data_IF_144494065815
#
_entry.id   IF_144494065815
#
_cell.length_a   1.000
_cell.length_b   1.000
_cell.length_c   1.000
_cell.angle_alpha   90.00
_cell.angle_beta   90.00
_cell.angle_gamma   90.00
#
_symmetry.space_group_name_H-M   'P 1'
#
loop_
_entity.id
_entity.type
_entity.pdbx_description
1 polymer ?
#
# COMPACT_ATOMS: atom_id res chain seq x y z
N UNK A 1 -17.28 -0.21 -7.63
CA UNK A 1 -15.80 0.13 -7.48
C UNK A 1 -16.23 1.58 -7.20
N UNK A 2 -16.11 1.47 -5.28
CA UNK A 2 -15.85 3.33 -4.98
C UNK A 2 -14.59 4.07 -5.69
N UNK A 3 -14.95 5.45 -5.82
CA UNK A 3 -13.53 6.30 -5.75
C UNK A 3 -12.80 5.79 -4.28
N UNK A 4 -11.38 6.48 -4.66
CA UNK A 4 -10.73 5.95 -4.03
C UNK A 4 -10.78 6.37 -2.38
N UNK A 5 -11.34 7.61 -2.66
CA UNK A 5 -11.47 8.48 -1.45
C UNK A 5 -12.91 7.99 -0.58
N UNK A 6 -13.85 7.50 -0.91
CA UNK A 6 -15.00 7.33 -0.34
C UNK A 6 -14.85 6.03 0.36
N UNK A 7 -13.78 4.74 -0.60
CA UNK A 7 -13.48 3.80 -0.44
C UNK A 7 -12.41 4.10 1.00
N UNK A 8 -11.46 4.90 1.25
CA UNK A 8 -11.08 5.27 2.59
C UNK A 8 -11.79 5.47 3.65
N UNK A 9 -12.84 6.38 3.60
CA UNK A 9 -13.59 6.75 4.19
C UNK A 9 -14.64 5.59 5.06
N UNK A 10 -15.39 5.23 3.98
CA UNK A 10 -16.42 4.06 4.48
C UNK A 10 -14.85 2.65 4.74
N UNK A 11 -13.88 2.29 4.89
CA UNK A 11 -13.05 1.57 5.77
C UNK A 11 -12.83 2.08 6.83
N UNK A 12 -12.22 3.36 7.09
CA UNK A 12 -11.63 4.06 8.47
C UNK A 12 -12.74 3.98 9.23
N UNK A 13 -14.07 4.48 8.76
CA UNK A 13 -15.38 4.30 9.86
C UNK A 13 -15.72 3.22 10.44
N UNK A 14 -15.31 2.21 10.26
CA UNK A 14 -15.42 0.93 11.16
C UNK A 14 -14.38 0.16 11.28
N UNK A 15 -13.38 0.53 11.77
CA UNK A 15 -12.26 0.37 12.42
C UNK A 15 -12.31 0.65 13.49
N UNK A 16 -11.42 -0.01 14.17
CA UNK A 16 -11.58 0.50 16.04
C UNK A 16 -10.19 1.39 16.14
N UNK A 17 -10.04 2.46 16.87
CA UNK A 17 -8.99 3.23 17.32
C UNK A 17 -7.64 2.67 17.40
N UNK A 18 -7.56 1.53 18.04
CA UNK A 18 -6.20 0.60 17.88
C UNK A 18 -6.36 0.01 16.38
N UNK A 19 -6.88 -0.16 15.23
CA UNK A 19 -6.58 -0.79 14.11
C UNK A 19 -6.40 0.15 13.25
N UNK A 20 -7.19 2.00 13.42
CA UNK A 20 -6.58 2.83 12.75
C UNK A 20 -4.99 3.25 13.65
N UNK A 21 -4.60 3.17 14.24
CA UNK A 21 -3.55 3.39 14.78
C UNK A 21 -2.21 2.50 13.82
N UNK A 22 -2.73 1.36 14.06
CA UNK A 22 -2.16 0.17 13.31
C UNK A 22 -1.92 0.11 11.84
N UNK A 23 -3.18 0.93 11.07
CA UNK A 23 -3.04 1.20 9.38
C UNK A 23 -2.18 2.16 9.82
N UNK A 24 -2.22 3.27 10.23
CA UNK A 24 -1.57 4.79 10.10
C UNK A 24 -0.30 4.03 10.11
N UNK A 25 0.17 4.02 11.12
CA UNK A 25 1.71 3.12 11.11
C UNK A 25 2.42 2.44 10.21
N UNK A 26 1.77 1.36 9.73
CA UNK A 26 1.99 0.37 8.72
C UNK A 26 2.07 1.31 7.36
N UNK A 27 0.94 2.34 6.64
CA UNK A 27 0.89 3.00 5.87
C UNK A 27 2.00 3.90 5.57
N UNK A 28 2.43 4.76 6.95
CA UNK A 28 3.50 5.57 6.89
C UNK A 28 5.11 4.97 6.20
N UNK A 29 4.77 3.99 7.02
CA UNK A 29 6.41 2.99 6.32
C UNK A 29 6.21 2.41 4.96
N UNK A 30 5.46 1.96 4.44
CA UNK A 30 4.74 1.76 2.75
C UNK A 30 5.07 2.79 2.53
N UNK A 31 4.66 4.13 2.50
CA UNK A 31 4.81 5.30 1.48
C UNK A 31 6.30 5.71 1.66
N UNK A 32 7.31 6.29 3.29
CA UNK A 32 8.17 5.95 2.46
C UNK A 32 8.95 4.78 1.50
N UNK A 33 8.79 3.31 1.80
CA UNK A 33 9.29 2.71 1.03
C UNK A 33 8.88 3.05 -0.74
N UNK A 34 7.32 3.05 -0.81
CA UNK A 34 7.28 3.18 -2.04
C UNK A 34 7.65 4.69 -2.58
N UNK A 35 7.79 5.67 -1.95
CA UNK A 35 8.64 6.86 -2.44
C UNK A 35 10.13 6.48 -2.59
N UNK A 36 10.97 5.75 -1.79
CA UNK A 36 12.20 5.58 -2.47
C UNK A 36 12.84 4.58 -3.35
N UNK A 37 11.19 3.56 -3.55
CA UNK A 37 11.00 2.34 -4.87
C UNK A 37 10.90 3.28 -6.30
N UNK A 38 10.05 4.15 -6.00
CA UNK A 38 8.97 4.26 -7.32
C UNK A 38 9.56 4.80 -8.95
N UNK A 39 10.55 5.23 -8.58
CA UNK A 39 11.81 5.78 -9.76
C UNK A 39 12.83 5.35 -9.58
N UNK A 40 13.40 4.15 -8.81
CA UNK A 40 14.15 3.20 -8.88
C UNK A 40 14.28 2.31 -9.42
N UNK A 41 14.90 2.24 -11.12
CA UNK A 41 15.18 0.79 -12.01
C UNK A 41 16.63 0.36 -11.71
N UNK A 42 16.58 -0.67 -11.27
CA UNK A 42 17.85 -1.18 -10.58
C UNK A 42 18.26 -2.20 -11.76
N UNK A 43 19.43 -2.03 -12.40
CA UNK A 43 20.02 -2.90 -13.62
C UNK A 43 21.06 -3.59 -13.13
N UNK A 44 20.93 -4.57 -13.06
CA UNK A 44 22.23 -6.01 -13.34
C UNK A 44 22.59 -6.71 -14.24
N UNK A 45 23.76 -6.76 -14.49
CA UNK A 45 24.51 -7.20 -16.03
C UNK A 45 24.97 -8.69 -15.55
N UNK A 46 24.95 -9.26 -14.19
CA UNK A 46 24.81 -10.36 -13.68
C UNK A 46 23.81 -11.45 -14.26
N UNK A 47 22.96 -10.82 -14.77
CA UNK A 47 21.55 -11.80 -15.48
C UNK A 47 21.66 -11.83 -16.98
N UNK A 48 22.89 -11.53 -17.88
CA UNK A 48 23.08 -11.57 -19.02
C UNK A 48 22.85 -13.26 -18.93
N UNK A 49 22.83 -14.38 -18.33
CA UNK A 49 22.84 -15.77 -18.52
C UNK A 49 21.29 -15.97 -18.24
N UNK A 50 20.30 -14.79 -18.32
CA UNK A 50 18.72 -15.54 -17.72
C UNK A 50 18.06 -14.78 -18.64
N UNK A 51 18.91 -14.75 -20.38
CA UNK A 51 17.85 -14.31 -21.55
C UNK A 51 16.65 -14.98 -21.82
N UNK A 52 16.29 -15.83 -21.46
CA UNK A 52 15.34 -17.01 -21.21
C UNK A 52 14.95 -17.22 -20.42
N UNK A 53 14.54 -16.24 -19.11
CA UNK A 53 13.83 -16.83 -17.80
C UNK A 53 12.31 -16.02 -18.23
N UNK A 54 11.93 -16.23 -18.01
CA UNK A 54 9.93 -15.94 -18.11
C UNK A 54 10.44 -14.53 -16.55
N UNK A 55 9.73 -13.33 -17.05
CA UNK A 55 9.37 -12.19 -15.95
C UNK A 55 8.66 -13.07 -14.33
N UNK A 56 9.33 -12.30 -13.76
CA UNK A 56 9.13 -13.03 -12.25
C UNK A 56 8.92 -11.96 -11.08
N UNK A 57 7.49 -12.09 -10.52
CA UNK A 57 6.98 -11.36 -9.72
C UNK A 57 8.09 -12.02 -8.42
N UNK A 58 8.09 -11.67 -7.51
CA UNK A 58 8.81 -12.13 -6.08
C UNK A 58 7.84 -11.08 -5.35
N UNK A 59 7.16 -11.66 -4.38
CA UNK A 59 5.91 -10.96 -3.41
C UNK A 59 7.48 -10.97 -1.88
N UNK A 60 7.61 -9.46 -1.90
CA UNK A 60 8.15 -8.63 -0.60
C UNK A 60 7.52 -9.12 0.52
N UNK A 61 6.40 -8.28 0.37
CA UNK A 61 5.16 -8.47 2.31
C UNK A 61 3.82 -8.20 1.19
N UNK A 62 3.10 -8.40 2.49
CA UNK A 62 1.56 -8.22 2.18
C UNK A 62 0.88 -8.07 3.37
N UNK A 63 0.57 -6.66 3.60
CA UNK A 63 -0.05 -5.66 4.44
C UNK A 63 -1.72 -5.99 4.19
N UNK A 64 -1.88 -6.80 5.48
CA UNK A 64 -3.85 -7.37 5.49
C UNK A 64 -4.61 -6.53 6.60
N UNK A 65 -4.79 -6.03 6.45
CA UNK A 65 -6.33 -5.20 7.34
C UNK A 65 -7.51 -5.80 7.02
N UNK A 66 -8.65 -5.96 7.90
CA UNK A 66 -10.22 -5.91 8.21
C UNK A 66 -10.58 -5.20 9.41
N UNK A 67 -11.83 -4.76 8.50
CA UNK A 67 -12.89 -3.73 9.42
C UNK A 67 -13.67 -4.43 10.14
N UNK A 68 -14.39 -4.05 11.16
CA UNK A 68 -15.71 -4.79 11.82
C UNK A 68 -16.89 -5.37 11.15
N UNK A 69 -16.91 -4.41 9.58
CA UNK A 69 -17.74 -5.17 8.61
C UNK A 69 -17.55 -6.20 8.17
N UNK A 70 -16.45 -6.76 8.03
CA UNK A 70 -15.62 -7.77 7.43
C UNK A 70 -15.08 -7.58 6.04
N UNK A 71 -14.75 -6.05 6.03
CA UNK A 71 -14.27 -5.84 4.39
C UNK A 71 -12.79 -5.68 4.94
N UNK A 72 -11.68 -6.13 3.46
CA UNK A 72 -10.69 -6.10 3.75
C UNK A 72 -9.72 -5.44 2.96
N UNK A 73 -8.71 -4.73 3.25
CA UNK A 73 -8.08 -4.28 2.52
C UNK A 73 -6.21 -4.90 2.57
N UNK A 74 -6.17 -5.69 0.90
CA UNK A 74 -5.28 -6.00 1.19
C UNK A 74 -3.87 -5.17 0.34
N UNK A 75 -2.38 -4.93 0.62
CA UNK A 75 -1.71 -4.09 0.11
C UNK A 75 -0.36 -5.43 0.05
N UNK A 76 -0.04 -5.77 -1.47
CA UNK A 76 0.84 -6.64 -1.72
C UNK A 76 1.97 -5.58 -2.41
N UNK A 77 3.45 -5.86 -1.80
CA UNK A 77 4.56 -5.03 -2.39
C UNK A 77 5.11 -6.04 -3.05
N UNK A 78 5.81 -6.07 -4.53
CA UNK A 78 6.53 -7.04 -5.77
C UNK A 78 7.54 -6.40 -5.88
N UNK A 79 8.45 -7.10 -5.72
CA UNK A 79 9.54 -7.09 -6.77
C UNK A 79 9.79 -7.13 -7.96
N UNK A 80 9.13 -7.08 -9.46
CA UNK A 80 9.38 -7.43 -10.82
C UNK A 80 10.49 -7.71 -11.22
N UNK A 81 11.26 -9.15 -11.45
CA UNK A 81 12.64 -9.21 -12.17
C UNK A 81 12.14 -9.58 -14.00
N UNK A 82 12.68 -8.42 -14.43
CA UNK A 82 12.66 -8.68 -15.81
C UNK A 82 14.55 -8.86 -15.89
N UNK A 83 14.80 -8.88 -17.13
CA UNK A 83 15.96 -9.61 -17.92
C UNK A 83 17.29 -8.43 -17.21
N UNK A 84 16.82 -7.69 -17.52
CA UNK A 84 17.85 -6.48 -16.74
C UNK A 84 17.84 -5.25 -15.75
N UNK A 85 15.86 -5.61 -15.18
CA UNK A 85 15.74 -4.75 -14.75
C UNK A 85 14.75 -5.03 -13.77
N UNK A 86 14.69 -4.68 -12.85
CA UNK A 86 14.36 -4.97 -11.14
C UNK A 86 13.08 -3.20 -11.19
N UNK A 87 12.11 -3.85 -11.01
CA UNK A 87 11.21 -2.79 -10.86
C UNK A 87 10.43 -2.80 -9.48
N UNK A 88 10.01 -2.30 -8.81
CA UNK A 88 9.01 -2.23 -7.44
C UNK A 88 7.75 -1.98 -7.57
N UNK A 89 6.75 -2.60 -7.89
CA UNK A 89 5.29 -2.53 -7.84
C UNK A 89 4.53 -3.01 -6.57
N UNK A 90 3.75 -2.22 -6.07
CA UNK A 90 2.63 -2.24 -5.25
C UNK A 90 1.06 -2.99 -6.31
N UNK A 91 0.33 -3.75 -5.34
CA UNK A 91 -0.92 -3.91 -5.85
C UNK A 91 -2.13 -3.61 -4.34
N UNK A 92 -3.01 -3.00 -4.75
CA UNK A 92 -3.69 -2.84 -3.75
C UNK A 92 -4.90 -2.80 -3.63
N UNK A 93 -5.40 -3.92 -2.89
CA UNK A 93 -7.11 -4.78 -3.09
C UNK A 93 -7.83 -4.26 -2.28
N UNK A 94 -9.15 -3.74 -2.30
CA UNK A 94 -10.10 -3.67 -1.00
C UNK A 94 -11.49 -4.63 -1.44
N UNK A 95 -12.02 -5.54 -1.07
CA UNK A 95 -13.20 -6.49 -0.93
C UNK A 95 -13.05 -6.72 -2.71
N UNK A 96 -12.26 -7.31 -3.35
CA UNK A 96 -11.91 -7.63 -3.93
C UNK A 96 -11.54 -6.88 -5.21
N UNK A 97 -11.37 -5.62 -5.25
CA UNK A 97 -11.69 -4.59 -6.08
C UNK A 97 -10.43 -4.12 -6.12
N UNK A 98 -9.13 -3.92 -7.22
CA UNK A 98 -8.04 -3.72 -7.11
C UNK A 98 -8.15 -1.94 -7.53
N UNK A 99 -7.22 -1.16 -6.58
CA UNK A 99 -6.92 0.38 -6.39
C UNK A 99 -5.83 0.85 -7.04
N UNK A 100 -5.46 1.78 -7.21
CA UNK A 100 -3.96 2.46 -7.84
C UNK A 100 -3.75 3.08 -6.31
N UNK A 101 -2.16 3.58 -6.15
CA UNK A 101 -1.78 4.55 -4.98
C UNK A 101 -2.81 5.60 -4.49
N UNK A 102 -3.79 6.45 -5.04
CA UNK A 102 -4.63 7.15 -4.27
C UNK A 102 -5.55 6.88 -3.07
N UNK A 103 -5.83 5.87 -2.99
CA UNK A 103 -6.73 4.52 -2.35
C UNK A 103 -5.58 4.66 -0.94
N UNK A 104 -3.98 4.89 -0.94
CA UNK A 104 -3.37 4.99 -0.04
C UNK A 104 -3.29 5.78 0.59
N UNK A 105 -3.24 7.24 -0.35
CA UNK A 105 -2.77 8.57 -0.51
C UNK A 105 -4.29 9.56 0.80
N UNK A 106 -5.28 8.90 0.38
CA UNK A 106 -6.56 9.13 0.77
C UNK A 106 -6.91 8.30 1.95
N UNK A 107 -6.34 7.01 2.68
CA UNK A 107 -6.37 6.41 3.26
C UNK A 107 -5.21 7.57 4.38
N UNK A 108 -4.09 7.82 4.51
CA UNK A 108 -3.34 8.22 4.66
C UNK A 108 -4.01 9.67 5.21
N UNK A 109 -4.30 10.86 4.25
CA UNK A 109 -5.11 11.89 4.36
C UNK A 109 -6.18 11.76 5.87
N UNK A 110 -7.08 10.78 5.44
CA UNK A 110 -8.06 10.78 6.35
C UNK A 110 -7.50 10.30 7.84
N UNK A 111 -6.63 9.40 7.66
CA UNK A 111 -6.19 8.65 9.53
C UNK A 111 -5.63 10.30 9.99
N UNK A 112 -4.96 10.96 9.22
CA UNK A 112 -3.71 11.85 9.68
C UNK A 112 -4.65 13.19 10.24
N UNK A 113 -5.94 13.33 9.47
CA UNK A 113 -6.76 14.42 9.88
C UNK A 113 -7.49 14.01 11.18
N UNK A 114 -7.82 12.47 11.48
CA UNK A 114 -8.53 12.29 12.62
C UNK A 114 -7.55 12.12 13.66
N UNK A 115 -6.16 11.87 13.76
CA UNK A 115 -5.63 12.39 14.78
C UNK A 115 -4.50 13.57 15.43
N UNK A 116 -4.86 14.21 14.10
CA UNK A 116 -4.69 16.03 14.13
C UNK A 116 -5.91 16.34 14.61
N UNK A 117 -6.85 16.36 14.75
CA UNK A 117 -8.71 17.02 15.36
C UNK A 117 -8.62 16.51 16.52
N UNK A 118 -8.21 15.52 17.05
CA UNK A 118 -7.95 14.94 18.28
C UNK A 118 -7.20 15.48 19.03
N UNK A 119 -6.19 15.87 18.64
CA UNK A 119 -4.86 16.42 19.55
C UNK A 119 -5.31 17.99 20.10
N UNK A 120 -5.85 18.88 19.05
CA UNK A 120 -6.46 20.59 18.95
C UNK A 120 -7.51 20.63 19.97
N UNK A 121 -8.88 19.36 19.86
CA UNK A 121 -9.92 19.07 21.20
C UNK A 121 -9.40 18.78 22.67
N UNK A 122 -7.53 19.09 23.07
CA UNK A 122 -7.75 18.72 24.24
C UNK A 122 -6.61 20.10 24.60
N UNK A 123 -6.31 21.10 23.70
CA UNK A 123 -5.96 22.27 23.98
C UNK A 123 -6.68 23.80 24.14
#
# INVERSE_FOLDING_TARGET
>A
MLDPQSAAQEFIATLSEYDKQLLLNSLLGLDETHTCNRNVSFYSYRNLKKILKPKRSERMQTLYFKNNRQDELTITQLKDHSFLKNSYRIEIMYNDHSYDYSLISSLLEDLKQTYFMEMESYA
#
